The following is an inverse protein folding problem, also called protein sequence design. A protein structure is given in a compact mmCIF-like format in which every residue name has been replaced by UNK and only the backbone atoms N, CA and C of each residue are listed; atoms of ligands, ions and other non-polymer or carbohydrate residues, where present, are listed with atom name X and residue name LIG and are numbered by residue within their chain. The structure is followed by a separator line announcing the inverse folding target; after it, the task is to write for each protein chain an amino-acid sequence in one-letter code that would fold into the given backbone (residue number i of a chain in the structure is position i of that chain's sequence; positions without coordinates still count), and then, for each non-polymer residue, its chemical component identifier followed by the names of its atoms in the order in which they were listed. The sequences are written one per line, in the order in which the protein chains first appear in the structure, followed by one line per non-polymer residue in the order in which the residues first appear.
data_IF_356784684830
#
_entry.id   IF_356784684830
#
_cell.length_a   1.000
_cell.length_b   1.000
_cell.length_c   1.000
_cell.angle_alpha   90.00
_cell.angle_beta   90.00
_cell.angle_gamma   90.00
#
_symmetry.space_group_name_H-M   'P 1'
#
loop_
_entity.id
_entity.type
_entity.pdbx_description
1 polymer ?
#
# COMPACT_ATOMS: atom_id res chain seq x y z
N UNK A 1 11.92 15.70 -24.54
CA UNK A 1 11.22 14.61 -22.75
C UNK A 1 11.76 13.90 -22.64
N UNK A 2 12.27 13.50 -21.68
CA UNK A 2 13.15 12.39 -21.06
C UNK A 2 12.42 11.28 -21.06
N UNK A 3 12.72 9.73 -20.96
CA UNK A 3 12.26 8.67 -21.32
C UNK A 3 12.11 7.47 -20.05
N UNK A 4 11.21 7.03 -18.86
CA UNK A 4 11.57 5.53 -17.98
C UNK A 4 10.31 4.73 -18.94
N UNK A 5 11.63 3.42 -18.65
CA UNK A 5 10.86 2.71 -18.56
C UNK A 5 10.61 1.80 -17.20
N UNK A 6 9.07 1.64 -16.99
CA UNK A 6 8.74 1.36 -15.84
C UNK A 6 8.44 -0.56 -16.08
N UNK A 7 8.79 -1.58 -15.13
CA UNK A 7 8.40 -2.51 -14.97
C UNK A 7 7.70 -2.87 -13.66
N UNK A 8 6.34 -3.41 -13.70
CA UNK A 8 5.08 -3.47 -12.95
C UNK A 8 4.26 -4.24 -13.02
N UNK A 9 3.71 -5.54 -12.28
CA UNK A 9 3.04 -6.12 -12.29
C UNK A 9 1.82 -5.34 -11.87
N UNK A 10 1.52 -4.99 -11.01
CA UNK A 10 0.33 -3.86 -10.52
C UNK A 10 0.44 -2.51 -11.30
N UNK A 11 -0.40 -2.72 -12.37
CA UNK A 11 -0.87 -1.54 -13.57
C UNK A 11 -2.90 -2.18 -13.77
N UNK A 12 -3.42 -0.83 -13.80
CA UNK A 12 -4.52 -0.89 -14.54
C UNK A 12 -4.67 -1.96 -15.78
N UNK A 13 -6.07 -2.60 -15.79
CA UNK A 13 -7.39 -2.94 -14.47
C UNK A 13 -7.24 -3.82 -13.31
N UNK A 14 -5.61 -3.59 -12.81
CA UNK A 14 -5.51 -4.75 -11.94
C UNK A 14 -5.89 -3.34 -10.66
N UNK A 15 -6.33 -4.43 -9.68
CA UNK A 15 -7.50 -3.91 -8.78
C UNK A 15 -7.42 -4.40 -7.34
N UNK A 16 -7.13 -5.45 -7.05
CA UNK A 16 -6.95 -6.57 -6.22
C UNK A 16 -6.11 -5.39 -4.96
N UNK A 17 -5.11 -5.24 -5.39
CA UNK A 17 -3.67 -4.21 -3.91
C UNK A 17 -4.06 -2.75 -4.60
N UNK A 18 -4.38 -1.99 -3.42
CA UNK A 18 -3.59 -0.34 -3.52
C UNK A 18 -2.22 -0.32 -4.51
N UNK A 19 -1.47 -1.06 -4.38
CA UNK A 19 -0.14 -1.13 -4.99
C UNK A 19 -0.32 -0.39 -6.38
N UNK A 20 -1.71 -0.65 -7.25
CA UNK A 20 -1.79 -0.45 -8.67
C UNK A 20 -1.75 1.28 -8.45
N UNK A 21 -1.92 2.01 -7.33
CA UNK A 21 -2.31 3.16 -7.57
C UNK A 21 -0.91 3.82 -7.78
N UNK A 22 -0.23 3.30 -6.88
CA UNK A 22 1.73 4.03 -6.83
C UNK A 22 2.08 4.12 -8.10
N UNK A 23 2.23 2.88 -8.86
CA UNK A 23 2.62 2.81 -10.03
C UNK A 23 1.67 3.99 -11.16
N UNK A 24 0.73 3.54 -11.27
CA UNK A 24 -0.71 4.24 -11.95
C UNK A 24 -0.53 5.83 -11.53
N UNK A 25 -0.26 6.61 -10.62
CA UNK A 25 0.08 7.95 -10.49
C UNK A 25 1.22 8.62 -10.69
N UNK A 26 1.97 7.79 -10.54
CA UNK A 26 3.58 7.71 -10.67
C UNK A 26 3.34 8.45 -12.43
N UNK A 27 2.65 7.30 -13.43
CA UNK A 27 2.94 7.08 -14.68
C UNK A 27 1.84 8.32 -14.95
N UNK A 28 0.73 8.72 -14.33
CA UNK A 28 -0.04 10.24 -14.55
C UNK A 28 0.42 11.47 -14.28
N UNK A 29 1.76 11.44 -13.09
CA UNK A 29 2.12 12.45 -12.90
C UNK A 29 3.61 13.26 -13.19
N UNK A 30 4.55 11.81 -13.67
CA UNK A 30 5.83 12.17 -14.14
C UNK A 30 5.65 12.97 -15.77
N UNK A 31 4.92 13.13 -16.36
CA UNK A 31 4.89 13.74 -17.27
C UNK A 31 4.90 15.06 -17.19
N UNK A 32 4.16 15.77 -15.79
CA UNK A 32 4.63 17.15 -15.72
C UNK A 32 6.13 17.65 -15.48
N UNK A 33 7.01 16.71 -15.26
CA UNK A 33 8.23 16.53 -14.40
C UNK A 33 9.09 16.21 -15.95
N UNK A 34 8.47 16.38 -17.12
CA UNK A 34 9.41 16.08 -18.65
C UNK A 34 9.45 15.18 -18.84
N UNK A 35 8.72 13.98 -18.33
CA UNK A 35 9.72 12.39 -18.74
C UNK A 35 7.95 11.87 -18.87
N UNK A 36 8.24 11.29 -20.05
CA UNK A 36 7.56 10.34 -20.83
C UNK A 36 7.31 8.78 -20.58
N UNK A 37 6.46 7.84 -19.98
CA UNK A 37 6.66 6.40 -19.78
C UNK A 37 5.92 5.40 -20.07
N UNK A 38 6.76 4.39 -20.57
CA UNK A 38 6.47 3.49 -20.72
C UNK A 38 6.21 2.11 -20.08
N UNK A 39 5.02 1.48 -19.86
CA UNK A 39 4.82 0.60 -18.73
C UNK A 39 5.12 -0.85 -19.34
N UNK A 40 5.70 -1.52 -18.82
CA UNK A 40 5.64 -3.36 -19.38
C UNK A 40 5.25 -3.81 -18.45
N UNK A 41 4.24 -4.61 -18.54
CA UNK A 41 3.23 -5.12 -17.37
C UNK A 41 2.43 -6.47 -18.34
N UNK A 42 1.84 -7.68 -17.35
CA UNK A 42 1.56 -8.45 -17.89
C UNK A 42 0.17 -8.64 -18.76
N UNK A 43 -0.73 -9.19 -19.64
CA UNK A 43 -1.31 -9.65 -20.30
C UNK A 43 -2.81 -9.67 -19.33
N UNK A 44 -4.12 -8.17 -19.38
CA UNK A 44 -4.97 -8.32 -18.34
C UNK A 44 -5.45 -10.03 -17.88
N UNK A 45 -5.89 -11.21 -18.62
CA UNK A 45 -5.87 -12.15 -18.17
C UNK A 45 -4.80 -12.43 -16.65
N UNK A 46 -4.25 -11.86 -16.82
CA UNK A 46 -3.45 -12.19 -15.50
C UNK A 46 -3.72 -11.79 -13.47
N UNK A 47 -4.73 -10.85 -14.32
CA UNK A 47 -5.03 -10.54 -12.97
C UNK A 47 -6.68 -11.15 -12.53
N UNK A 48 -6.66 -11.15 -11.42
CA UNK A 48 -8.31 -12.09 -10.95
C UNK A 48 -9.16 -11.18 -10.48
N UNK A 49 -8.57 -10.12 -10.14
CA UNK A 49 -9.47 -8.76 -9.61
C UNK A 49 -9.34 -7.55 -10.77
N UNK A 50 -10.35 -7.34 -11.42
CA UNK A 50 -10.02 -5.71 -12.20
C UNK A 50 -10.77 -4.55 -11.51
N UNK A 51 -11.11 -3.48 -12.30
CA UNK A 51 -11.52 -2.35 -12.62
C UNK A 51 -11.56 -1.37 -13.43
N UNK A 52 -12.26 -1.89 -14.56
CA UNK A 52 -12.10 -0.53 -15.96
C UNK A 52 -11.75 0.99 -15.77
N UNK A 53 -12.25 1.32 -14.44
CA UNK A 53 -12.92 2.76 -14.10
C UNK A 53 -10.80 2.93 -13.80
N UNK A 54 -10.44 2.53 -13.38
CA UNK A 54 -8.62 2.05 -12.82
C UNK A 54 -8.14 2.64 -14.46
N UNK A 55 -8.32 1.71 -15.43
CA UNK A 55 -7.53 1.88 -17.21
C UNK A 55 -8.07 3.12 -17.44
N UNK A 56 -9.09 3.84 -17.50
CA UNK A 56 -9.26 5.07 -18.16
C UNK A 56 -8.77 5.71 -16.77
N UNK A 57 -8.12 5.76 -16.16
CA UNK A 57 -7.01 6.71 -15.70
C UNK A 57 -5.70 6.68 -16.01
N UNK A 58 -5.49 5.48 -16.82
CA UNK A 58 -4.14 5.72 -17.51
C UNK A 58 -3.92 6.78 -18.58
N UNK A 59 -3.08 7.79 -18.55
CA UNK A 59 -3.05 9.14 -19.36
C UNK A 59 -2.62 8.58 -20.64
N UNK A 60 -3.44 8.93 -22.38
CA UNK A 60 -3.40 8.46 -23.56
C UNK A 60 -1.90 8.47 -23.94
N UNK A 61 -0.96 9.62 -23.37
CA UNK A 61 0.51 9.56 -23.74
C UNK A 61 1.12 8.55 -22.96
N UNK A 62 0.61 7.87 -21.86
CA UNK A 62 1.52 6.69 -21.50
C UNK A 62 1.25 5.06 -22.26
N UNK A 63 2.31 4.46 -22.87
CA UNK A 63 2.71 3.43 -23.65
C UNK A 63 2.61 2.30 -22.83
N UNK A 64 1.38 1.66 -22.81
CA UNK A 64 1.48 0.24 -21.75
C UNK A 64 1.67 -0.92 -22.95
N UNK A 65 2.72 -1.39 -22.47
CA UNK A 65 3.17 -2.98 -23.53
C UNK A 65 3.36 -4.10 -22.32
N UNK A 66 1.48 -5.07 -22.80
CA UNK A 66 1.99 -6.29 -22.75
C UNK A 66 2.24 -7.16 -22.88
N UNK A 67 2.83 -8.49 -21.75
CA UNK A 67 3.31 -9.52 -22.12
C UNK A 67 2.46 -10.70 -21.87
N UNK A 68 2.76 -11.89 -22.48
CA UNK A 68 2.29 -13.05 -22.25
C UNK A 68 2.56 -13.61 -20.68
N UNK A 69 2.92 -14.71 -19.84
CA UNK A 69 3.00 -15.10 -18.64
C UNK A 69 2.91 -16.16 -18.21
N UNK A 70 3.24 -16.94 -17.57
CA UNK A 70 3.42 -18.16 -17.22
C UNK A 70 3.13 -17.84 -15.56
N UNK A 71 1.94 -17.75 -14.92
CA UNK A 71 1.40 -18.33 -13.93
C UNK A 71 2.13 -19.71 -12.75
N UNK A 72 3.07 -19.71 -11.91
CA UNK A 72 3.50 -21.17 -11.98
C UNK A 72 2.10 -22.15 -10.74
N UNK A 73 1.29 -21.48 -10.09
CA UNK A 73 0.26 -21.96 -9.48
C UNK A 73 -0.72 -21.83 -10.42
N UNK A 74 -1.13 -21.33 -11.68
CA UNK A 74 -2.02 -21.84 -12.23
C UNK A 74 -2.08 -22.92 -13.49
N UNK A 75 -0.80 -22.48 -14.10
CA UNK A 75 -0.57 -23.04 -15.15
C UNK A 75 0.48 -24.86 -15.27
N UNK A 76 1.39 -24.18 -14.08
CA UNK A 76 2.30 -25.47 -14.16
C UNK A 76 2.01 -26.41 -12.72
N UNK A 77 0.61 -26.11 -11.67
CA UNK A 77 0.23 -26.94 -10.73
C UNK A 77 -0.54 -28.42 -11.40
N UNK A 78 0.30 -29.09 -10.39
CA UNK A 78 -0.79 -30.73 -10.84
C UNK A 78 -0.93 -31.28 -9.31
N UNK A 79 -2.61 -31.14 -9.49
CA UNK A 79 -3.11 -31.94 -8.45
C UNK A 79 -2.97 -30.45 -7.31
N UNK A 80 -2.73 -29.27 -7.61
CA UNK A 80 -2.66 -28.43 -6.50
C UNK A 80 -1.49 -27.89 -5.99
N UNK A 81 -0.34 -28.72 -6.70
CA UNK A 81 1.14 -29.00 -6.26
C UNK A 81 2.36 -28.72 -7.54
N UNK A 82 3.14 -27.86 -6.96
CA UNK A 82 4.44 -27.92 -7.79
C UNK A 82 5.31 -27.65 -6.84
N UNK A 83 6.78 -27.92 -8.31
CA UNK A 83 8.08 -27.90 -7.61
C UNK A 83 8.48 -26.22 -7.45
N UNK A 84 8.38 -26.22 -5.82
CA UNK A 84 8.68 -24.62 -5.52
C UNK A 84 9.78 -23.71 -6.28
N UNK A 85 10.61 -24.33 -6.64
CA UNK A 85 11.91 -23.66 -7.53
C UNK A 85 11.68 -22.98 -8.89
N UNK A 86 10.34 -23.60 -8.71
CA UNK A 86 9.72 -22.88 -10.66
C UNK A 86 8.83 -21.33 -10.51
N UNK A 87 8.82 -21.03 -8.72
CA UNK A 87 8.22 -20.46 -8.34
C UNK A 87 9.54 -18.95 -7.70
N UNK A 88 10.32 -19.50 -7.97
CA UNK A 88 11.57 -18.21 -7.58
C UNK A 88 12.05 -17.15 -8.43
N UNK A 89 11.84 -16.09 -7.88
CA UNK A 89 11.58 -15.65 -6.93
C UNK A 89 10.09 -15.48 -6.73
N UNK A 90 9.21 -15.71 -7.50
CA UNK A 90 8.09 -15.84 -7.08
C UNK A 90 7.07 -16.43 -8.32
N UNK A 91 5.68 -16.22 -8.08
CA UNK A 91 4.48 -17.48 -8.63
C UNK A 91 4.65 -17.04 -10.58
N UNK A 92 4.92 -15.50 -10.63
CA UNK A 92 5.17 -14.84 -11.79
C UNK A 92 6.79 -15.01 -12.44
N UNK A 93 7.84 -15.50 -11.83
CA UNK A 93 9.05 -15.94 -12.35
C UNK A 93 8.80 -16.60 -14.17
N UNK A 94 7.73 -16.77 -14.40
CA UNK A 94 7.65 -17.54 -16.37
C UNK A 94 7.58 -16.04 -16.75
N UNK A 95 6.62 -15.32 -16.19
CA UNK A 95 6.49 -13.42 -17.31
C UNK A 95 8.35 -13.55 -17.62
N UNK A 96 9.27 -13.61 -16.79
CA UNK A 96 10.48 -12.72 -17.61
C UNK A 96 10.99 -13.02 -19.05
N UNK A 97 11.21 -14.47 -19.36
CA UNK A 97 11.52 -14.17 -20.79
C UNK A 97 10.97 -13.20 -21.41
N UNK A 98 9.17 -13.41 -21.68
CA UNK A 98 8.27 -12.30 -22.47
C UNK A 98 8.38 -10.86 -22.10
N UNK A 99 8.83 -10.94 -21.04
CA UNK A 99 8.52 -9.30 -20.58
C UNK A 99 10.40 -8.83 -21.08
N UNK A 100 11.25 -9.32 -20.65
CA UNK A 100 12.57 -9.24 -21.48
C UNK A 100 12.42 -9.43 -22.37
N UNK A 101 12.26 -10.21 -23.78
CA UNK A 101 12.22 -9.57 -24.56
C UNK A 101 10.97 -8.71 -25.32
N UNK A 102 9.98 -8.22 -24.70
CA UNK A 102 9.29 -6.72 -25.04
C UNK A 102 10.19 -5.84 -25.12
N UNK A 103 10.55 -6.01 -23.85
CA UNK A 103 11.75 -4.91 -23.10
C UNK A 103 12.57 -4.34 -23.83
N UNK A 104 13.41 -5.39 -24.48
CA UNK A 104 14.37 -5.17 -25.64
C UNK A 104 13.97 -4.63 -27.19
N UNK A 105 12.46 -4.89 -27.37
CA UNK A 105 11.99 -4.01 -28.31
C UNK A 105 11.81 -2.62 -28.09
N UNK A 106 10.99 -2.63 -27.21
CA UNK A 106 11.21 -0.87 -26.27
C UNK A 106 12.68 -0.37 -26.96
N UNK A 107 13.64 -1.37 -26.04
CA UNK A 107 15.07 0.00 -25.94
C UNK A 107 15.37 0.15 -27.14
N UNK A 108 15.10 -0.91 -28.38
CA UNK A 108 15.34 -1.01 -29.66
C UNK A 108 15.33 0.54 -30.57
N UNK A 109 13.81 0.31 -30.06
CA UNK A 109 12.55 1.61 -31.01
C UNK A 109 12.84 2.93 -30.27
N UNK A 110 13.25 3.25 -28.91
CA UNK A 110 12.93 4.38 -28.32
C UNK A 110 13.92 4.06 -27.16
N UNK A 111 15.00 5.50 -27.23
CA UNK A 111 15.60 5.58 -26.26
C UNK A 111 15.32 6.08 -24.73
N UNK A 112 15.39 5.32 -23.76
CA UNK A 112 15.08 4.75 -22.78
C UNK A 112 16.40 5.57 -21.46
N UNK A 113 16.19 6.37 -20.91
CA UNK A 113 17.00 7.36 -19.85
C UNK A 113 16.95 6.19 -18.72
N UNK A 114 15.86 6.03 -18.17
CA UNK A 114 15.68 5.39 -17.02
C UNK A 114 14.90 3.44 -16.83
N UNK A 115 15.17 3.11 -15.98
CA UNK A 115 14.73 1.53 -15.94
C UNK A 115 14.00 1.74 -14.38
N UNK A 116 12.70 1.50 -14.33
CA UNK A 116 12.12 1.54 -13.04
C UNK A 116 11.26 0.43 -12.88
N UNK A 117 11.54 -0.14 -11.95
CA UNK A 117 11.17 -1.84 -11.23
C UNK A 117 10.51 -1.47 -10.05
N UNK A 118 8.92 -2.09 -9.51
CA UNK A 118 8.48 -1.83 -8.72
C UNK A 118 8.03 -3.29 -8.05
N UNK A 119 8.58 -3.59 -6.72
CA UNK A 119 7.70 -4.91 -5.82
C UNK A 119 6.31 -4.86 -5.86
N UNK A 120 5.40 -5.96 -5.17
CA UNK A 120 5.39 -6.79 -3.94
C UNK A 120 6.22 -8.22 -5.08
N UNK A 121 6.34 -8.27 -6.86
CA UNK A 121 6.57 -9.03 -7.01
C UNK A 121 8.14 -9.06 -7.82
N UNK A 122 9.13 -10.06 -7.34
CA UNK A 122 10.30 -9.79 -7.21
C UNK A 122 10.94 -10.31 -9.15
N UNK A 123 10.44 -10.94 -9.59
CA UNK A 123 10.19 -11.03 -10.85
C UNK A 123 10.43 -9.55 -11.61
N UNK A 124 9.61 -8.49 -11.09
CA UNK A 124 9.39 -7.26 -11.60
C UNK A 124 10.91 -6.65 -11.87
N UNK A 125 12.14 -7.14 -10.67
CA UNK A 125 12.97 -6.22 -10.60
C UNK A 125 14.27 -7.84 -11.12
N UNK A 126 13.98 -8.35 -11.55
CA UNK A 126 14.82 -9.48 -12.55
C UNK A 126 15.15 -9.19 -13.66
N UNK A 127 13.22 -8.63 -14.12
CA UNK A 127 13.19 -8.12 -15.84
C UNK A 127 14.33 -6.86 -16.00
N UNK A 128 13.50 -5.85 -14.75
CA UNK A 128 14.86 -4.39 -14.86
C UNK A 128 16.33 -5.09 -14.66
N UNK A 129 16.59 -5.76 -13.91
CA UNK A 129 18.18 -6.09 -14.48
C UNK A 129 18.49 -6.84 -15.40
N UNK A 130 17.79 -7.47 -16.64
CA UNK A 130 18.31 -8.12 -17.44
C UNK A 130 18.25 -7.03 -18.87
N UNK A 131 17.38 -6.32 -18.69
CA UNK A 131 17.63 -5.08 -19.49
C UNK A 131 18.25 -3.65 -19.44
N UNK A 132 18.29 -3.53 -17.81
CA UNK A 132 19.23 -2.15 -17.82
C UNK A 132 20.35 -2.75 -17.33
N UNK A 133 21.15 -3.94 -16.96
CA UNK A 133 22.22 -4.00 -17.23
C UNK A 133 23.07 -4.16 -18.37
N UNK A 134 22.27 -5.17 -19.41
CA UNK A 134 22.84 -5.13 -20.81
C UNK A 134 22.96 -3.82 -21.59
N UNK A 135 22.24 -2.67 -21.46
CA UNK A 135 21.51 -1.91 -22.01
C UNK A 135 22.49 -0.77 -21.23
N UNK A 136 23.41 -1.27 -20.20
CA UNK A 136 24.27 0.23 -19.40
C UNK A 136 23.42 1.11 -19.03
N UNK A 137 21.80 1.56 -18.83
CA UNK A 137 21.13 2.03 -18.51
C UNK A 137 20.61 2.40 -17.35
N UNK A 138 20.68 3.52 -16.41
CA UNK A 138 20.71 3.56 -14.79
C UNK A 138 19.14 2.76 -14.57
N UNK A 139 19.15 2.57 -12.88
CA UNK A 139 18.11 1.22 -12.85
C UNK A 139 17.61 1.75 -11.13
N UNK A 140 16.02 2.08 -11.19
CA UNK A 140 15.90 2.36 -9.93
C UNK A 140 15.00 1.12 -9.64
N UNK A 141 15.37 0.41 -8.31
CA UNK A 141 14.29 -0.86 -7.57
C UNK A 141 13.75 0.15 -6.44
N UNK A 142 12.31 -0.18 -6.43
CA UNK A 142 11.19 0.50 -5.27
C UNK A 142 10.73 -0.86 -4.88
N UNK A 143 11.13 -0.84 -3.63
CA UNK A 143 10.27 -2.12 -2.69
C UNK A 143 9.27 -1.07 -1.46
N UNK A 144 8.30 -1.75 -2.35
CA UNK A 144 7.13 -1.66 -1.01
C UNK A 144 7.12 -2.34 -0.15
N UNK A 145 7.95 -3.47 -0.19
CA UNK A 145 7.48 -4.31 1.06
C UNK A 145 9.34 -4.81 1.37
N UNK A 146 10.07 -5.54 2.44
CA UNK A 146 10.39 -6.50 2.54
C UNK A 146 10.72 -7.90 1.57
N UNK A 147 11.74 -8.02 0.86
CA UNK A 147 11.63 -9.00 0.04
C UNK A 147 11.98 -10.68 0.79
N UNK A 148 12.43 -10.45 2.06
CA UNK A 148 12.38 -11.40 2.79
C UNK A 148 12.76 -10.98 4.53
N UNK A 149 12.06 -11.70 5.30
CA UNK A 149 12.11 -12.00 6.79
C UNK A 149 13.06 -12.00 7.14
N UNK A 150 13.72 -11.85 8.44
CA UNK A 150 14.43 -12.53 9.35
C UNK A 150 14.06 -12.54 10.84
N UNK A 151 13.17 -13.69 11.53
CA UNK A 151 13.10 -14.96 10.62
C UNK A 151 12.16 -15.09 9.56
N UNK A 152 12.62 -16.43 8.94
CA UNK A 152 11.51 -16.44 7.62
C UNK A 152 10.24 -16.42 8.33
N UNK A 153 9.12 -16.42 7.09
CA UNK A 153 7.82 -16.79 7.23
C UNK A 153 7.40 -17.51 7.74
N UNK A 154 6.21 -18.20 8.25
CA UNK A 154 6.04 -19.83 8.25
C UNK A 154 5.40 -20.27 7.31
N UNK A 155 6.21 -21.12 6.73
CA UNK A 155 5.44 -22.07 5.37
C UNK A 155 7.14 -21.25 4.36
N UNK A 156 7.61 -20.56 4.72
CA UNK A 156 9.15 -20.30 3.62
C UNK A 156 9.79 -21.55 3.43
N UNK A 157 10.23 -22.06 2.67
CA UNK A 157 10.83 -22.65 2.43
C UNK A 157 12.80 -22.70 2.19
N UNK A 158 13.26 -23.42 2.89
CA UNK A 158 14.95 -22.54 3.09
C UNK A 158 15.26 -22.58 1.83
N UNK A 159 14.81 -23.35 0.79
CA UNK A 159 15.87 -22.61 -0.38
C UNK A 159 15.09 -21.28 -0.51
N UNK A 160 13.82 -21.51 -0.63
CA UNK A 160 12.73 -20.02 -1.33
C UNK A 160 13.30 -18.76 -0.67
N UNK A 161 14.17 -19.13 0.55
CA UNK A 161 14.45 -18.08 1.62
C UNK A 161 15.47 -18.03 1.32
N UNK A 162 16.50 -18.48 0.68
CA UNK A 162 17.90 -18.01 0.79
C UNK A 162 18.03 -17.46 -0.64
N UNK A 163 17.37 -17.90 -1.97
CA UNK A 163 17.33 -17.41 -2.64
C UNK A 163 16.27 -16.07 -3.05
N UNK A 164 15.59 -15.52 -1.88
CA UNK A 164 15.23 -14.48 -1.72
C UNK A 164 16.44 -12.90 -1.46
N UNK A 165 16.80 -13.87 -0.20
CA UNK A 165 18.12 -13.47 0.58
C UNK A 165 19.75 -12.88 -0.68
N UNK A 166 19.31 -14.18 -2.20
CA UNK A 166 21.00 -13.94 -2.99
C UNK A 166 20.42 -13.14 -3.64
N UNK A 167 18.62 -12.78 -4.20
CA UNK A 167 18.35 -12.03 -5.06
C UNK A 167 18.36 -10.40 -4.81
N UNK A 168 17.77 -10.33 -3.61
CA UNK A 168 17.83 -9.14 -2.87
C UNK A 168 18.85 -8.30 -2.95
N UNK A 169 20.32 -9.14 -2.39
CA UNK A 169 21.61 -9.00 -2.64
C UNK A 169 21.94 -8.32 -3.88
N UNK A 170 21.58 -8.98 -4.91
CA UNK A 170 22.25 -8.88 -6.35
C UNK A 170 21.13 -7.92 -7.11
N UNK A 171 20.48 -7.50 -6.92
CA UNK A 171 18.98 -6.16 -6.51
C UNK A 171 19.83 -5.01 -6.24
N UNK A 172 20.24 -4.71 -5.14
CA UNK A 172 20.61 -3.75 -4.02
C UNK A 172 22.21 -3.81 -4.67
N UNK A 173 22.85 -4.29 -5.14
CA UNK A 173 24.24 -4.45 -5.36
C UNK A 173 24.03 -3.93 -6.89
N UNK A 174 23.42 -4.19 -7.82
CA UNK A 174 22.97 -3.57 -8.89
C UNK A 174 22.20 -2.31 -9.59
N UNK A 175 21.32 -1.91 -8.89
CA UNK A 175 20.24 -1.07 -8.79
C UNK A 175 21.34 0.52 -8.95
N UNK A 176 21.09 1.46 -9.17
CA UNK A 176 21.57 2.87 -9.01
C UNK A 176 20.92 3.40 -7.82
N UNK A 177 19.84 3.04 -7.05
CA UNK A 177 19.12 3.42 -6.58
C UNK A 177 17.68 2.52 -6.16
N UNK A 178 17.73 2.68 -4.76
CA UNK A 178 17.03 1.76 -4.38
C UNK A 178 15.64 2.87 -3.24
N UNK A 179 14.25 2.39 -3.73
CA UNK A 179 13.21 3.31 -3.42
C UNK A 179 12.67 2.63 -1.96
N UNK A 180 12.60 3.33 -1.22
CA UNK A 180 11.69 2.60 -0.17
C UNK A 180 10.24 2.87 0.11
N UNK A 181 9.04 2.23 0.65
CA UNK A 181 7.64 2.86 1.05
C UNK A 181 7.69 3.84 2.18
N UNK A 182 8.79 3.18 3.22
CA UNK A 182 9.18 3.68 4.50
C UNK A 182 10.86 4.30 4.52
N UNK A 183 10.53 5.05 5.49
CA UNK A 183 11.90 5.79 6.51
C UNK A 183 12.16 4.32 6.83
N UNK A 184 11.61 3.65 7.38
CA UNK A 184 11.83 2.47 8.13
C UNK A 184 12.69 1.33 7.30
N UNK A 185 11.71 1.24 6.58
CA UNK A 185 12.27 0.21 5.50
C UNK A 185 13.57 0.42 4.40
N UNK A 186 13.32 1.77 4.38
CA UNK A 186 14.78 2.51 3.85
C UNK A 186 16.40 2.38 4.63
N UNK A 187 15.88 2.61 6.30
CA UNK A 187 16.78 2.18 7.28
C UNK A 187 17.38 0.43 7.32
N UNK A 188 16.21 0.07 7.23
CA UNK A 188 16.36 -1.44 7.18
C UNK A 188 17.29 -2.36 5.89
N UNK A 189 16.85 -2.04 4.65
CA UNK A 189 17.51 -2.59 3.24
C UNK A 189 19.01 -1.42 3.51
N UNK A 190 19.40 -0.06 4.14
CA UNK A 190 20.56 0.30 4.41
C UNK A 190 21.71 -0.43 4.99
N UNK A 191 21.12 -0.56 6.53
CA UNK A 191 21.53 -1.34 7.30
C UNK A 191 21.48 -2.71 6.78
N UNK A 192 21.09 -3.54 6.02
CA UNK A 192 21.54 -4.98 5.14
C UNK A 192 22.49 -4.81 4.50
N UNK A 193 22.62 -4.14 3.89
CA UNK A 193 23.44 -3.84 2.56
C UNK A 193 24.59 -2.46 2.99
N UNK A 194 25.62 -2.61 3.98
CA UNK A 194 26.61 -1.47 4.59
C UNK A 194 27.95 -1.61 3.64
N UNK A 195 27.79 -2.16 2.56
CA UNK A 195 28.88 -1.57 1.67
C UNK A 195 28.41 -1.24 0.17
N UNK A 196 26.96 -0.31 0.35
CA UNK A 196 26.43 -0.01 -0.71
C UNK A 196 26.17 1.86 0.00
N UNK A 197 26.54 2.61 -0.76
CA UNK A 197 26.43 3.90 -0.64
C UNK A 197 25.21 4.56 0.45
N UNK A 198 25.50 5.32 1.55
CA UNK A 198 23.65 5.15 2.42
C UNK A 198 22.91 6.18 1.41
N UNK A 199 23.32 6.92 0.67
CA UNK A 199 22.46 7.74 -0.55
C UNK A 199 21.45 7.16 -1.85
N UNK A 200 21.90 5.64 -1.71
CA UNK A 200 21.33 4.53 -2.58
C UNK A 200 20.22 4.08 -2.26
N UNK A 201 19.57 4.85 -0.90
CA UNK A 201 19.01 4.10 -0.67
C UNK A 201 17.83 5.59 0.15
N UNK A 202 16.96 5.57 -0.82
CA UNK A 202 15.68 6.82 -0.40
C UNK A 202 14.26 6.18 0.20
N UNK A 203 14.06 7.29 0.63
CA UNK A 203 12.41 6.52 1.09
C UNK A 203 11.31 7.48 0.67
N UNK A 204 10.69 7.19 -0.69
CA UNK A 204 9.40 7.78 -1.12
C UNK A 204 8.24 7.56 -0.53
N UNK A 205 7.32 7.76 -0.13
CA UNK A 205 5.89 6.88 1.08
C UNK A 205 4.94 6.55 0.22
N UNK A 206 4.17 5.91 0.01
CA UNK A 206 2.80 5.87 -0.28
C UNK A 206 1.69 7.04 -0.25
N UNK A 207 1.18 7.57 -0.94
CA UNK A 207 0.70 8.98 -0.54
C UNK A 207 -0.92 9.03 -1.14
N UNK A 208 -1.73 9.92 -1.30
CA UNK A 208 -3.13 9.91 -1.51
C UNK A 208 -3.03 10.93 -2.91
N UNK A 209 -4.21 10.85 -3.25
CA UNK A 209 -4.14 11.69 -5.08
C UNK A 209 -5.14 12.85 -4.62
N UNK A 210 -5.06 13.67 -4.78
CA UNK A 210 -5.80 15.42 -4.68
C UNK A 210 -7.05 14.66 -5.91
N UNK A 211 -6.98 14.87 -6.58
CA UNK A 211 -8.08 14.64 -7.64
C UNK A 211 -8.78 13.46 -7.49
N UNK A 212 -8.48 12.13 -7.26
CA UNK A 212 -9.38 11.75 -6.32
C UNK A 212 -10.72 12.21 -5.60
N UNK A 213 -9.89 12.79 -4.62
CA UNK A 213 -10.86 13.81 -3.57
C UNK A 213 -11.89 14.80 -4.25
N UNK A 214 -11.61 15.40 -5.05
CA UNK A 214 -12.43 16.52 -5.91
C UNK A 214 -13.91 16.40 -5.74
N UNK A 215 -14.46 14.89 -6.11
CA UNK A 215 -15.49 14.66 -5.38
C UNK A 215 -16.14 14.62 -4.24
N UNK A 216 -15.68 13.93 -3.30
CA UNK A 216 -15.63 13.95 -1.59
C UNK A 216 -15.38 15.10 -1.21
N UNK A 217 -15.12 16.57 -0.99
CA UNK A 217 -15.13 17.51 -0.87
C UNK A 217 -16.13 17.97 -0.22
N UNK A 218 -17.21 18.26 0.70
CA UNK A 218 -18.28 18.74 0.67
C UNK A 218 -19.51 17.45 0.84
N UNK A 219 -19.32 16.22 1.27
CA UNK A 219 -20.08 15.70 1.52
C UNK A 219 -19.77 15.55 2.78
N UNK A 220 -21.72 16.23 3.31
CA UNK A 220 -22.07 16.09 4.78
C UNK A 220 -21.72 15.35 5.80
N UNK A 221 -20.89 15.53 6.90
CA UNK A 221 -20.74 14.56 7.71
C UNK A 221 -22.18 13.62 8.35
N UNK A 222 -21.57 12.51 8.89
CA UNK A 222 -22.61 11.64 9.52
C UNK A 222 -23.63 12.77 10.07
N UNK A 223 -24.84 11.76 10.54
CA UNK A 223 -25.60 12.06 11.58
C UNK A 223 -25.05 13.10 13.06
N UNK A 224 -25.43 14.14 13.52
CA UNK A 224 -24.51 14.61 14.52
C UNK A 224 -24.65 13.74 15.98
N UNK A 225 -25.90 13.08 15.81
CA UNK A 225 -26.31 12.22 16.44
C UNK A 225 -25.98 11.00 17.10
N UNK A 226 -24.79 10.18 15.86
CA UNK A 226 -24.06 9.41 15.93
C UNK A 226 -22.75 9.15 15.82
N UNK A 227 -21.66 8.82 16.63
CA UNK A 227 -20.21 8.61 15.89
C UNK A 227 -19.95 7.42 15.27
N UNK A 228 -19.98 8.05 13.85
CA UNK A 228 -19.74 7.02 12.73
C UNK A 228 -18.14 6.18 12.52
N UNK A 229 -17.89 5.26 13.06
CA UNK A 229 -16.56 4.78 12.86
C UNK A 229 -16.65 4.03 11.31
N UNK A 230 -16.11 4.29 10.47
CA UNK A 230 -15.69 3.61 9.70
C UNK A 230 -14.29 2.93 8.67
N UNK A 231 -14.48 1.75 8.83
CA UNK A 231 -13.19 0.97 7.95
C UNK A 231 -13.38 0.38 6.83
N UNK A 232 -12.05 0.85 5.90
CA UNK A 232 -12.35 0.32 4.35
C UNK A 232 -11.28 -1.02 4.10
N UNK A 233 -11.75 -1.97 3.52
CA UNK A 233 -10.95 -2.91 3.50
C UNK A 233 -11.68 -4.24 3.86
N UNK A 234 -10.60 -5.42 3.35
CA UNK A 234 -10.79 -6.83 3.81
C UNK A 234 -10.62 -6.98 5.29
N UNK A 235 -11.11 -8.09 6.21
CA UNK A 235 -11.13 -7.75 7.22
C UNK A 235 -10.31 -9.17 7.48
N UNK A 236 -9.22 -9.95 8.54
CA UNK A 236 -8.87 -10.74 8.74
C UNK A 236 -8.14 -11.15 10.11
N UNK A 237 -8.55 -12.40 10.90
CA UNK A 237 -8.26 -12.23 12.04
C UNK A 237 -6.70 -12.59 12.32
N UNK A 238 -5.85 -12.54 11.70
CA UNK A 238 -4.07 -11.89 11.73
C UNK A 238 -3.57 -10.80 11.80
N UNK A 239 -4.45 -9.76 11.05
CA UNK A 239 -4.17 -8.87 10.40
C UNK A 239 -5.19 -7.51 10.62
N UNK A 240 -6.29 -7.59 10.60
CA UNK A 240 -7.36 -6.90 10.95
C UNK A 240 -8.60 -7.88 11.39
N UNK A 241 -8.26 -7.46 12.81
CA UNK A 241 -9.27 -8.19 13.32
C UNK A 241 -10.04 -6.99 14.52
N UNK A 242 -11.10 -6.51 14.12
CA UNK A 242 -11.99 -5.27 14.72
C UNK A 242 -12.42 -5.59 16.08
N UNK A 243 -12.64 -7.12 16.72
CA UNK A 243 -12.68 -7.75 18.15
C UNK A 243 -11.98 -7.09 19.06
N UNK A 244 -10.75 -6.71 19.38
CA UNK A 244 -10.51 -5.49 20.39
C UNK A 244 -11.23 -4.29 20.63
N UNK A 245 -11.65 -3.61 19.22
CA UNK A 245 -12.20 -2.20 19.37
C UNK A 245 -13.66 -2.44 19.85
N UNK A 246 -14.49 -3.38 20.08
CA UNK A 246 -15.88 -3.92 20.16
C UNK A 246 -16.06 -4.21 21.94
N UNK A 247 -14.97 -4.93 22.06
CA UNK A 247 -14.76 -5.13 23.86
C UNK A 247 -14.26 -3.96 24.11
N UNK A 248 -13.44 -2.99 23.57
CA UNK A 248 -12.79 -1.92 24.19
C UNK A 248 -14.09 -0.74 24.46
N UNK A 249 -15.33 -0.76 23.25
CA UNK A 249 -16.40 -0.33 23.63
C UNK A 249 -17.20 -0.74 24.71
N UNK A 250 -17.18 -2.18 24.56
CA UNK A 250 -18.03 -2.63 25.69
C UNK A 250 -17.78 -2.35 27.21
N UNK A 251 -16.48 -2.51 27.39
CA UNK A 251 -15.89 -2.09 28.54
C UNK A 251 -16.01 -0.23 29.45
N UNK A 252 -15.87 0.30 28.11
CA UNK A 252 -16.07 1.78 28.45
C UNK A 252 -17.81 2.16 28.87
N UNK A 253 -18.48 1.26 28.38
CA UNK A 253 -20.14 1.54 28.27
C UNK A 253 -20.44 0.66 29.63
N UNK A 254 -19.75 -0.42 30.04
CA UNK A 254 -19.80 -0.71 31.31
C UNK A 254 -19.50 0.21 32.80
N UNK A 255 -18.46 1.25 32.01
CA UNK A 255 -17.99 2.22 33.34
C UNK A 255 -19.04 3.43 32.85
N UNK A 256 -20.00 3.58 32.27
CA UNK A 256 -20.53 4.74 31.54
C UNK A 256 -19.68 5.58 31.17
N UNK A 257 -18.51 5.87 30.38
CA UNK A 257 -17.68 6.79 29.95
C UNK A 257 -18.28 6.71 28.44
N UNK A 258 -18.97 5.75 28.06
CA UNK A 258 -19.91 5.83 26.60
C UNK A 258 -21.01 5.75 26.15
N UNK A 259 -22.05 6.07 25.33
CA UNK A 259 -23.63 5.13 24.89
C UNK A 259 -23.09 4.55 24.06
N UNK A 260 -22.84 3.10 24.14
CA UNK A 260 -23.00 2.36 22.80
C UNK A 260 -23.93 2.44 21.49
N UNK A 261 -25.12 2.74 22.17
CA UNK A 261 -26.50 2.84 21.05
C UNK A 261 -26.14 4.52 20.60
N UNK A 262 -24.40 5.01 20.87
CA UNK A 262 -24.26 6.19 19.69
C UNK A 262 -23.23 6.12 18.85
N UNK A 263 -22.68 4.69 18.75
CA UNK A 263 -21.60 4.47 18.43
C UNK A 263 -22.29 3.64 17.25
N UNK A 264 -21.60 3.83 15.92
CA UNK A 264 -22.18 2.97 14.83
C UNK A 264 -20.53 2.56 14.27
N UNK A 265 -20.40 1.37 13.77
CA UNK A 265 -19.25 0.92 13.11
C UNK A 265 -20.06 -0.06 11.60
N UNK A 266 -18.75 0.74 10.64
CA UNK A 266 -19.22 0.34 9.30
C UNK A 266 -18.05 0.15 8.64
N UNK A 267 -18.02 -1.39 7.91
CA UNK A 267 -16.99 -2.03 7.24
C UNK A 267 -17.14 -2.18 5.99
N UNK A 268 -16.47 -1.79 4.98
CA UNK A 268 -16.22 -1.26 3.51
C UNK A 268 -15.64 -3.35 2.93
N UNK A 269 -16.10 -3.62 2.62
CA UNK A 269 -15.36 -5.16 1.71
C UNK A 269 -14.78 -5.37 3.33
N UNK A 270 -15.68 -6.23 4.35
CA UNK A 270 -15.15 -7.20 5.80
C UNK A 270 -15.01 -8.67 5.11
N UNK A 271 -15.70 -8.76 4.02
CA UNK A 271 -14.97 -10.24 3.68
C UNK A 271 -15.92 -11.19 4.23
N UNK A 272 -15.50 -12.80 4.20
CA UNK A 272 -16.05 -13.80 4.63
C UNK A 272 -15.58 -13.45 6.66
N UNK A 273 -14.83 -13.08 7.07
CA UNK A 273 -14.24 -13.24 8.39
C UNK A 273 -15.31 -12.34 9.39
N UNK A 274 -15.66 -11.39 8.32
CA UNK A 274 -16.91 -10.24 9.14
C UNK A 274 -17.84 -10.65 9.17
N UNK A 275 -18.65 -11.67 8.06
CA UNK A 275 -19.51 -12.65 8.95
C UNK A 275 -19.41 -14.01 9.56
N UNK A 276 -18.62 -13.93 10.07
CA UNK A 276 -17.98 -15.17 10.44
C UNK A 276 -19.00 -15.55 11.81
N UNK A 277 -19.10 -16.29 12.34
CA UNK A 277 -19.70 -17.06 13.69
C UNK A 277 -18.88 -15.84 15.19
N UNK A 278 -17.80 -16.15 14.77
CA UNK A 278 -17.05 -15.62 16.17
C UNK A 278 -17.23 -14.14 15.66
N UNK A 279 -17.23 -13.51 14.69
CA UNK A 279 -17.67 -11.71 14.74
C UNK A 279 -19.09 -11.65 14.88
N UNK A 280 -19.97 -12.87 14.44
CA UNK A 280 -21.30 -12.21 15.18
C UNK A 280 -21.69 -12.03 16.86
N UNK A 281 -20.48 -12.95 17.33
CA UNK A 281 -20.59 -13.16 18.67
C UNK A 281 -20.08 -12.27 19.16
N UNK A 282 -18.99 -11.63 19.35
CA UNK A 282 -18.15 -10.82 19.67
C UNK A 282 -18.68 -9.23 19.34
N UNK A 283 -19.70 -8.96 18.59
CA UNK A 283 -20.68 -7.79 18.29
C UNK A 283 -21.68 -7.86 19.25
N UNK A 284 -22.35 -9.60 19.45
CA UNK A 284 -23.32 -9.66 20.20
C UNK A 284 -23.23 -9.11 21.84
N UNK A 285 -21.68 -10.00 22.06
CA UNK A 285 -20.80 -9.92 23.66
C UNK A 285 -20.89 -8.02 23.76
N UNK A 286 -20.53 -7.55 23.13
CA UNK A 286 -20.59 -5.85 23.36
C UNK A 286 -21.64 -5.59 22.99
N UNK A 287 -22.70 -5.67 22.93
CA UNK A 287 -23.97 -5.06 22.98
C UNK A 287 -23.87 -4.01 21.76
N UNK A 288 -23.67 -4.47 20.91
CA UNK A 288 -23.34 -3.38 18.91
C UNK A 288 -24.15 -4.15 18.28
N UNK A 289 -25.18 -5.01 18.29
CA UNK A 289 -25.57 -6.19 16.99
C UNK A 289 -26.59 -4.94 16.00
N UNK A 290 -27.25 -4.25 16.59
CA UNK A 290 -27.76 -3.21 15.47
C UNK A 290 -26.79 -1.90 14.98
N UNK A 291 -25.54 -1.90 15.35
CA UNK A 291 -24.09 -1.21 15.59
C UNK A 291 -23.11 -1.26 14.62
N UNK A 292 -23.25 -2.41 13.76
CA UNK A 292 -22.12 -3.07 13.54
C UNK A 292 -22.78 -3.17 12.01
N UNK A 293 -22.33 -2.42 10.73
CA UNK A 293 -22.39 -2.82 9.71
C UNK A 293 -21.35 -3.63 8.40
N UNK A 294 -21.31 -4.71 7.74
CA UNK A 294 -20.26 -5.36 7.42
C UNK A 294 -20.93 -5.27 5.91
N UNK A 295 -20.28 -4.42 5.12
CA UNK A 295 -20.98 -4.47 3.70
C UNK A 295 -19.98 -4.77 2.64
N UNK A 296 -20.22 -5.58 1.25
CA UNK A 296 -19.71 -6.02 0.48
C UNK A 296 -18.15 -4.89 0.30
N UNK A 297 -17.78 -5.15 -0.89
CA UNK A 297 -16.94 -4.41 -1.69
C UNK A 297 -17.20 -3.88 -2.04
N UNK A 298 -17.22 -2.13 -2.22
CA UNK A 298 -17.45 -1.16 -2.97
C UNK A 298 -16.37 -0.52 -3.56
N UNK A 299 -16.77 0.66 -4.92
CA UNK A 299 -15.57 0.74 -5.49
C UNK A 299 -15.02 1.86 -5.03
N UNK A 300 -14.13 1.94 -5.53
CA UNK A 300 -13.07 2.70 -4.76
C UNK A 300 -13.53 4.27 -4.58
N UNK A 301 -14.20 4.70 -5.76
CA UNK A 301 -14.62 6.10 -5.42
C UNK A 301 -15.89 5.71 -4.40
N UNK A 302 -16.42 4.83 -4.14
CA UNK A 302 -17.53 4.94 -3.37
C UNK A 302 -16.67 4.75 -1.78
N UNK A 303 -16.05 4.12 -1.52
CA UNK A 303 -15.15 4.03 -0.71
C UNK A 303 -14.60 5.24 0.31
N UNK A 304 -13.84 6.08 -1.02
CA UNK A 304 -13.43 7.44 -0.62
C UNK A 304 -14.74 8.61 -0.12
N UNK A 305 -16.13 8.23 -1.01
CA UNK A 305 -17.06 9.11 -0.28
C UNK A 305 -17.66 8.30 1.30
N UNK A 306 -17.50 7.04 1.58
CA UNK A 306 -18.10 6.83 3.04
C UNK A 306 -16.74 7.12 3.62
N UNK A 307 -15.31 7.46 3.23
CA UNK A 307 -14.77 7.80 3.97
C UNK A 307 -14.69 9.34 4.76
N UNK A 308 -15.28 10.38 3.99
CA UNK A 308 -15.74 11.37 3.79
C UNK A 308 -16.51 11.46 4.72
N UNK A 309 -17.76 10.95 4.65
CA UNK A 309 -19.03 10.86 5.98
C UNK A 309 -18.23 10.24 7.33
N UNK A 310 -17.62 9.58 7.57
CA UNK A 310 -16.80 8.66 8.79
C UNK A 310 -16.73 10.08 10.05
N UNK A 311 -17.08 9.89 11.21
CA UNK A 311 -16.59 11.12 12.13
C UNK A 311 -15.37 10.38 12.53
N UNK A 312 -15.00 9.36 12.49
CA UNK A 312 -13.69 8.36 12.40
C UNK A 312 -13.45 7.73 11.94
N UNK A 313 -12.12 7.46 11.44
CA UNK A 313 -12.13 6.08 10.70
C UNK A 313 -10.73 5.41 11.53
N UNK A 314 -11.09 4.42 11.04
CA UNK A 314 -10.50 2.87 12.14
C UNK A 314 -9.81 2.05 11.12
N UNK A 315 -8.33 2.43 11.45
CA UNK A 315 -6.71 1.56 10.74
C UNK A 315 -7.29 0.55 11.20
N UNK A 316 -6.62 -0.60 11.11
CA UNK A 316 -6.57 -2.06 11.42
C UNK A 316 -5.12 -2.93 10.30
N UNK A 317 -4.14 -2.77 11.38
CA UNK A 317 -2.95 -3.11 11.24
C UNK A 317 -2.14 -4.00 12.49
N UNK A 318 -2.39 -5.19 12.81
CA UNK A 318 -2.27 -5.70 14.04
C UNK A 318 -1.38 -6.69 13.99
N UNK A 319 -1.04 -6.70 13.29
CA UNK A 319 0.57 -7.88 13.24
C UNK A 319 1.93 -7.33 13.23
N UNK A 320 2.81 -7.98 14.07
CA UNK A 320 3.95 -7.42 14.28
C UNK A 320 5.03 -7.68 12.82
N UNK A 321 4.16 -7.72 12.34
CA UNK A 321 5.01 -8.65 10.76
C UNK A 321 5.48 -7.24 10.27
N UNK A 322 4.30 -6.48 10.32
CA UNK A 322 4.09 -4.79 9.38
C UNK A 322 4.46 -3.30 10.04
N UNK A 323 5.45 -3.92 10.96
CA UNK A 323 5.83 -2.51 11.86
C UNK A 323 6.56 -1.68 10.45
N UNK A 324 7.63 -1.83 10.18
CA UNK A 324 8.46 -0.76 8.64
C UNK A 324 7.30 -0.58 7.80
N UNK A 325 5.75 -0.93 7.54
CA UNK A 325 5.21 -0.86 6.67
C UNK A 325 4.20 0.20 7.22
N UNK A 326 3.40 0.75 5.90
CA UNK A 326 2.63 1.69 6.51
C UNK A 326 1.38 1.37 4.96
N UNK A 327 0.51 0.71 5.55
CA UNK A 327 -0.88 0.90 4.50
C UNK A 327 -1.04 1.60 3.70
N UNK A 328 -1.50 1.94 2.78
CA UNK A 328 -1.85 2.63 1.58
C UNK A 328 -2.88 3.49 1.66
N UNK A 329 -3.81 3.28 2.61
CA UNK A 329 -5.46 3.73 2.78
C UNK A 329 -5.05 4.64 3.76
N UNK A 330 -4.09 4.69 4.46
CA UNK A 330 -3.66 5.43 5.85
C UNK A 330 -3.53 7.07 5.13
N UNK A 331 -2.76 7.30 4.00
CA UNK A 331 -3.18 8.35 3.79
C UNK A 331 -4.39 9.19 3.27
N UNK A 332 -5.03 8.48 2.57
CA UNK A 332 -6.04 8.71 1.69
C UNK A 332 -7.57 8.95 3.20
N UNK A 333 -7.30 8.27 4.40
CA UNK A 333 -7.84 8.09 5.38
C UNK A 333 -7.44 9.63 5.71
N UNK A 334 -5.95 10.29 6.34
CA UNK A 334 -5.92 11.34 6.30
C UNK A 334 -6.32 12.77 5.58
N UNK A 335 -6.45 12.59 4.34
CA UNK A 335 -6.78 12.90 3.08
C UNK A 335 -7.90 13.32 3.00
N UNK A 336 -8.92 12.30 3.79
CA UNK A 336 -10.20 12.63 4.03
C UNK A 336 -10.70 13.92 5.13
N UNK A 337 -9.48 13.86 5.83
CA UNK A 337 -9.75 15.25 7.43
C UNK A 337 -10.66 14.53 8.63
N UNK A 338 -10.55 13.29 8.67
CA UNK A 338 -11.08 12.46 9.94
C UNK A 338 -10.22 12.11 10.82
N UNK A 339 -9.93 11.84 11.97
CA UNK A 339 -9.25 11.29 12.85
C UNK A 339 -9.30 10.04 13.05
N UNK A 340 -7.78 9.24 12.90
CA UNK A 340 -7.90 8.33 12.50
C UNK A 340 -7.65 7.54 14.11
N UNK A 341 -8.20 6.50 14.19
CA UNK A 341 -7.62 5.82 15.20
C UNK A 341 -7.15 4.02 14.72
N UNK A 342 -5.82 4.54 14.72
CA UNK A 342 -5.06 2.79 14.14
C UNK A 342 -4.96 1.92 15.70
N UNK A 343 -4.97 0.95 14.84
CA UNK A 343 -4.84 -0.29 15.69
C UNK A 343 -3.66 -0.86 14.93
N UNK A 344 -2.38 -0.68 15.51
CA UNK A 344 -0.91 -0.71 14.58
C UNK A 344 0.24 -1.29 15.62
N UNK A 345 1.16 -1.65 15.67
CA UNK A 345 2.36 -2.12 15.93
C UNK A 345 2.82 -0.33 16.18
N UNK A 346 4.03 -0.39 17.35
CA UNK A 346 4.74 1.38 17.19
C UNK A 346 5.43 1.14 16.40
N UNK A 347 5.46 1.39 14.99
CA UNK A 347 6.32 1.57 13.98
C UNK A 347 5.90 2.28 12.87
N UNK A 348 6.23 2.71 11.19
CA UNK A 348 6.16 3.51 10.49
C UNK A 348 4.64 4.19 10.18
N UNK A 349 3.68 3.16 10.99
CA UNK A 349 2.47 3.72 10.71
C UNK A 349 2.13 5.12 12.25
N UNK A 350 2.80 4.54 13.36
CA UNK A 350 2.69 5.31 14.24
C UNK A 350 3.61 6.37 14.03
N UNK A 351 4.75 6.47 13.41
CA UNK A 351 5.64 8.12 12.95
C UNK A 351 4.66 8.71 12.43
N UNK A 352 3.97 7.91 10.85
CA UNK A 352 2.92 9.02 9.99
C UNK A 352 1.95 9.55 11.23
N UNK A 353 1.13 9.02 11.76
CA UNK A 353 0.53 9.21 12.58
C UNK A 353 0.67 10.48 13.79
N UNK A 354 2.05 10.30 14.22
CA UNK A 354 2.47 11.16 15.21
C UNK A 354 2.78 12.77 14.48
N UNK A 355 3.15 12.20 12.69
CA UNK A 355 3.80 13.56 12.33
C UNK A 355 3.10 14.68 11.50
N UNK A 356 1.70 13.67 11.49
CA UNK A 356 0.69 13.98 10.92
C UNK A 356 -0.44 14.87 11.99
N UNK A 357 -0.26 14.49 13.27
CA UNK A 357 -1.46 15.05 13.99
C UNK A 357 -2.74 14.39 13.80
N UNK A 358 -2.99 13.71 12.77
CA UNK A 358 -4.23 12.36 12.52
C UNK A 358 -5.07 12.03 13.18
N UNK A 359 -4.81 11.43 14.47
CA UNK A 359 -5.05 10.86 15.22
C UNK A 359 -4.44 9.93 16.16
N UNK A 360 -5.23 8.87 16.60
CA UNK A 360 -4.40 8.04 17.79
C UNK A 360 -3.79 6.66 16.95
N UNK A 361 -2.53 6.31 17.71
CA UNK A 361 -2.11 4.68 17.30
C UNK A 361 -2.06 3.96 18.48
N UNK A 362 -2.71 2.69 19.14
CA UNK A 362 -2.63 1.55 19.75
C UNK A 362 -2.44 0.28 19.41
N UNK A 363 -1.21 -0.04 20.43
CA UNK A 363 -1.15 -1.57 20.82
C UNK A 363 -2.54 -2.47 20.28
N UNK A 364 -2.66 -3.35 19.51
CA UNK A 364 -3.76 -4.10 19.54
C UNK A 364 -4.17 -4.80 20.92
N UNK A 365 -2.69 -5.61 21.73
CA UNK A 365 -2.66 -5.89 22.91
C UNK A 365 -2.96 -5.14 24.03
N UNK A 366 -3.04 -3.62 24.09
CA UNK A 366 -3.11 -2.98 25.18
C UNK A 366 -4.56 -2.46 25.13
N UNK A 367 -5.29 -3.15 25.69
CA UNK A 367 -6.59 -2.96 26.12
C UNK A 367 -6.93 -1.92 26.68
N UNK A 368 -6.41 -1.58 27.43
CA UNK A 368 -6.58 -0.09 28.61
C UNK A 368 -6.73 0.67 27.69
N UNK A 369 -5.38 1.03 26.78
CA UNK A 369 -5.39 2.22 25.57
C UNK A 369 -6.03 2.23 24.59
N UNK A 370 -6.54 1.52 24.48
CA UNK A 370 -7.24 0.93 23.62
C UNK A 370 -9.07 1.74 23.78
N UNK A 371 -9.43 1.32 25.10
CA UNK A 371 -10.55 1.72 25.76
C UNK A 371 -10.18 3.23 25.84
N UNK A 372 -9.44 3.94 26.86
CA UNK A 372 -9.08 5.15 26.55
C UNK A 372 -9.12 6.09 25.25
N UNK A 373 -8.62 5.59 24.64
CA UNK A 373 -8.57 6.05 22.94
C UNK A 373 -10.31 6.16 22.40
N UNK A 374 -10.80 4.93 22.76
CA UNK A 374 -12.28 5.51 22.47
C UNK A 374 -13.13 6.23 23.22
N UNK A 375 -12.60 6.39 24.55
CA UNK A 375 -13.42 7.56 25.70
C UNK A 375 -12.97 8.68 25.12
N UNK A 376 -12.07 8.95 24.76
CA UNK A 376 -11.19 10.04 24.32
C UNK A 376 -11.91 10.62 22.97
N UNK A 377 -12.25 10.04 22.25
CA UNK A 377 -13.08 10.08 21.01
C UNK A 377 -14.22 10.28 20.84
N UNK A 378 -14.70 9.71 21.58
CA UNK A 378 -16.14 9.51 21.75
C UNK A 378 -16.21 11.15 22.53
N UNK A 379 -15.82 11.23 23.74
CA UNK A 379 -16.04 13.03 24.66
C UNK A 379 -15.33 13.96 23.42
N UNK A 380 -14.64 13.96 22.65
CA UNK A 380 -13.94 14.92 21.96
C UNK A 380 -15.29 15.14 20.64
N UNK A 381 -16.35 13.87 20.34
CA UNK A 381 -16.66 14.39 19.52
C UNK A 381 -18.27 14.89 19.58
N UNK A 382 -18.88 14.25 21.29
CA UNK A 382 -20.10 14.95 21.86
C UNK A 382 -19.63 16.49 22.24
N UNK A 383 -18.44 16.90 22.50
CA UNK A 383 -17.78 18.35 22.70
C UNK A 383 -18.17 19.14 21.11
N UNK A 384 -18.02 19.06 19.97
CA UNK A 384 -17.62 19.32 18.56
C UNK A 384 -16.07 19.44 18.50
N UNK A 385 -15.43 19.08 19.41
CA UNK A 385 -13.90 18.76 19.08
C UNK A 385 -13.24 17.88 18.35
N UNK A 386 -13.96 16.96 17.70
CA UNK A 386 -13.38 16.16 16.65
C UNK A 386 -12.40 16.40 15.50
N UNK A 387 -12.60 17.54 15.14
CA UNK A 387 -12.60 17.82 14.10
C UNK A 387 -10.82 18.57 14.42
N UNK A 388 -10.64 18.68 15.20
CA UNK A 388 -9.46 19.26 15.53
C UNK A 388 -8.10 18.28 15.93
N UNK A 389 -8.35 17.10 15.61
CA UNK A 389 -7.92 15.73 15.85
C UNK A 389 -7.53 15.03 14.55
N UNK A 390 -7.42 16.05 13.67
CA UNK A 390 -7.18 15.53 12.09
C UNK A 390 -5.86 15.93 11.93
N UNK A 391 -5.43 16.01 10.44
CA UNK A 391 -3.88 16.13 10.14
C UNK A 391 -4.40 17.65 9.10
N UNK A 392 -3.38 18.54 9.22
CA UNK A 392 -3.48 19.61 8.31
C UNK A 392 -3.25 19.58 6.98
N UNK A 393 -3.50 20.62 6.04
CA UNK A 393 -3.06 20.67 4.95
C UNK A 393 -1.41 20.68 4.98
N UNK A 394 -0.60 21.62 5.61
CA UNK A 394 0.23 21.72 5.75
C UNK A 394 1.02 20.42 6.16
N UNK A 395 0.73 19.45 6.73
CA UNK A 395 1.48 18.07 6.78
C UNK A 395 1.19 16.92 6.60
N UNK A 396 -0.01 17.32 5.38
CA UNK A 396 0.22 15.56 4.54
C UNK A 396 0.65 16.50 3.17
N UNK A 397 0.74 17.48 2.77
CA UNK A 397 1.17 18.51 1.52
C UNK A 397 2.51 16.81 1.03
N UNK A 398 3.35 16.60 1.86
CA UNK A 398 4.53 16.02 1.84
C UNK A 398 4.01 14.37 0.98
N UNK A 399 2.28 14.10 1.65
CA UNK A 399 2.08 12.68 0.70
C UNK A 399 1.47 12.87 -0.62
N UNK A 400 1.09 13.96 -1.04
CA UNK A 400 0.77 14.13 -2.35
C UNK A 400 1.34 13.20 -3.64
N UNK A 401 0.63 12.72 -4.14
CA UNK A 401 1.32 11.90 -5.15
C UNK A 401 2.00 12.75 -6.29
N UNK A 402 0.99 13.82 -6.70
CA UNK A 402 1.93 14.54 -7.46
C UNK A 402 3.30 15.12 -7.20
N UNK A 403 3.33 15.64 -6.04
CA UNK A 403 4.90 15.51 -5.09
C UNK A 403 5.54 14.33 -4.84
N UNK A 404 4.88 13.63 -4.58
CA UNK A 404 6.30 12.28 -4.92
C UNK A 404 6.46 12.26 -5.56
N UNK A 405 5.62 12.15 -6.81
CA UNK A 405 6.30 11.89 -8.47
C UNK A 405 7.47 13.38 -8.96
N UNK A 406 6.88 14.38 -8.08
CA UNK A 406 8.11 15.52 -8.66
C UNK A 406 9.35 15.01 -8.02
N UNK A 407 9.72 14.52 -6.50
CA UNK A 407 10.59 14.06 -5.85
C UNK A 407 11.32 12.75 -6.74
N UNK A 408 10.28 11.85 -7.58
CA UNK A 408 11.12 10.42 -8.06
C UNK A 408 11.91 11.14 -8.95
N UNK A 409 11.00 12.44 -9.90
CA UNK A 409 11.37 12.52 -11.24
C UNK A 409 13.02 13.41 -10.99
N UNK A 410 13.30 13.81 -9.67
CA UNK A 410 14.72 14.71 -9.34
C UNK A 410 15.43 14.21 -9.06
N UNK A 411 15.13 12.82 -8.66
CA UNK A 411 15.97 11.66 -8.73
C UNK A 411 16.24 10.67 -9.69
N UNK A 412 15.65 10.87 -10.66
CA UNK A 412 15.83 10.46 -11.73
C UNK A 412 16.90 11.32 -12.72
N UNK A 413 16.78 12.47 -12.96
CA UNK A 413 17.43 13.73 -13.15
C UNK A 413 18.97 13.79 -12.71
N UNK A 414 18.95 13.50 -11.15
CA UNK A 414 20.33 13.37 -10.55
C UNK A 414 21.12 12.13 -10.98
N UNK A 415 21.02 10.95 -10.99
CA UNK A 415 21.37 9.62 -11.83
C UNK A 415 21.40 9.97 -13.20
N UNK A 416 20.93 10.98 -14.00
CA UNK A 416 21.30 10.76 -15.45
C UNK A 416 22.37 12.06 -15.54
N UNK A 417 23.06 12.60 -14.45
CA UNK A 417 24.15 14.02 -13.65
C UNK A 417 25.21 12.90 -13.65
N UNK A 418 24.88 11.90 -12.81
CA UNK A 418 26.26 11.36 -12.55
C UNK A 418 26.69 10.40 -13.94
N UNK A 419 27.83 10.79 -14.18
CA UNK A 419 28.48 10.42 -15.36
C UNK A 419 28.34 8.74 -14.32
N UNK A 420 28.63 7.52 -15.39
CA UNK A 420 28.78 6.07 -14.89
C UNK A 420 29.83 6.24 -14.89
N UNK A 421 30.90 6.06 -14.00
CA UNK A 421 32.05 5.45 -14.14
C UNK A 421 31.99 4.46 -14.56
N UNK A 422 33.08 4.46 -15.79
CA UNK A 422 33.67 3.29 -16.50
C UNK A 422 33.91 1.83 -15.80
#
# INVERSE_FOLDING_TARGET
MRHALFVAYHYPPESSSSGVLRTLKYTRYLGRFGWRVTVLTLNREAYQVTDPKLEEQVPPDVRVVRTPFIDVKRHLAIRGSYPSFLAIPDRWSGWWPWAVAAGRRVLRGDPVDVVYSTSPHATAHLIALSLAGRAKLHWVADFRDPWYEEPPEPGTTRIGHVAARMLERLVAGRADLIVASTTRLRNTLAARYPRQSPEKFLAIPNGYDEADFSSVLGSSASSPDELLIVHAGSLSERFRDPRPVFEAVHRAAQTGLVDPSRIRFRFLGGGPFGESAEMKEAVKDAGLIARVEFLPRVSYQASLTELGRASMLLLLQASKDTVDLVPAKLFEYLRAGRPVLALAPLGATAEVLNDTRGGWVVDPSDMDSLRDAIVTAYRAWTSGDLSRLTATSATLGQYNRAYLAGVLAEHFEALLGRRRET
#
